data_IF_873177909421
#
_entry.id   IF_873177909421
#
_cell.length_a   1.000
_cell.length_b   1.000
_cell.length_c   1.000
_cell.angle_alpha   90.00
_cell.angle_beta   90.00
_cell.angle_gamma   90.00
#
_symmetry.space_group_name_H-M   'P 1'
#
loop_
_entity.id
_entity.type
_entity.pdbx_description
1 polymer ?
#
# COMPACT_ATOMS: atom_id res chain seq x y z
N UNK A 1 4.92 -20.19 68.71
CA UNK A 1 4.42 -18.83 68.43
C UNK A 1 5.47 -19.20 66.40
N UNK A 2 4.52 -19.60 65.88
CA UNK A 2 4.22 -19.85 64.66
C UNK A 2 3.93 -18.84 63.80
N UNK A 3 5.04 -17.91 63.28
CA UNK A 3 4.52 -16.83 62.29
C UNK A 3 4.60 -17.17 60.98
N UNK A 4 3.55 -17.33 60.76
CA UNK A 4 2.69 -17.63 59.07
C UNK A 4 3.29 -16.28 58.17
N UNK A 5 4.37 -15.96 57.57
CA UNK A 5 4.74 -15.14 56.27
C UNK A 5 3.85 -15.61 55.35
N UNK A 6 2.49 -14.77 55.25
CA UNK A 6 1.67 -15.18 54.03
C UNK A 6 2.40 -13.56 52.89
N UNK A 7 2.85 -14.76 51.95
CA UNK A 7 3.94 -13.90 50.78
C UNK A 7 2.57 -13.81 49.68
N UNK A 8 2.05 -12.41 49.22
CA UNK A 8 1.43 -11.56 48.27
C UNK A 8 2.32 -11.85 46.93
N UNK A 9 1.81 -12.78 46.38
CA UNK A 9 2.23 -12.63 44.69
C UNK A 9 1.21 -11.84 44.59
N UNK A 10 1.78 -10.53 43.69
CA UNK A 10 1.22 -9.67 43.09
C UNK A 10 0.68 -10.55 41.32
N UNK A 11 -0.24 -10.93 41.25
CA UNK A 11 -0.17 -11.27 39.76
C UNK A 11 -0.43 -10.13 39.05
N UNK A 12 0.57 -9.56 38.11
CA UNK A 12 0.21 -8.56 37.27
C UNK A 12 -0.72 -9.31 36.50
N UNK A 13 -1.78 -8.74 36.15
CA UNK A 13 -2.60 -8.75 35.89
C UNK A 13 -2.40 -7.90 34.34
N UNK A 14 -1.08 -8.45 33.00
CA UNK A 14 -1.50 -7.81 31.39
C UNK A 14 -3.08 -7.61 31.25
N UNK A 15 -2.82 -6.57 30.84
CA UNK A 15 -4.59 -6.38 30.36
C UNK A 15 -4.52 -7.19 29.17
N UNK A 16 -5.49 -7.25 28.04
CA UNK A 16 -5.65 -7.93 26.95
C UNK A 16 -4.60 -7.03 25.73
N UNK A 17 -4.14 -7.47 24.90
CA UNK A 17 -3.20 -6.81 23.53
C UNK A 17 -4.49 -6.04 23.20
N UNK A 18 -4.43 -4.99 22.92
CA UNK A 18 -4.73 -4.10 21.70
C UNK A 18 -4.57 -3.34 20.30
N UNK A 19 -4.91 -4.02 19.34
CA UNK A 19 -3.85 -3.99 18.18
C UNK A 19 -4.93 -2.84 17.59
N UNK A 20 -4.20 -1.98 16.81
CA UNK A 20 -4.93 -0.75 15.89
C UNK A 20 -4.35 -0.35 14.45
N UNK A 21 -5.27 -0.82 13.67
CA UNK A 21 -4.88 -0.25 12.41
C UNK A 21 -5.08 1.56 12.08
N UNK A 22 -4.21 2.01 11.51
CA UNK A 22 -4.80 3.56 11.19
C UNK A 22 -4.55 3.34 9.71
N UNK A 23 -5.49 3.28 9.17
CA UNK A 23 -5.52 3.63 7.31
C UNK A 23 -4.97 5.33 7.43
N UNK A 24 -4.14 5.42 6.04
CA UNK A 24 -3.64 6.48 5.62
C UNK A 24 -5.09 7.88 5.40
N UNK A 25 -5.74 7.00 4.49
CA UNK A 25 -7.26 7.55 4.18
C UNK A 25 -8.00 6.27 4.02
N UNK A 26 -9.28 7.03 3.59
CA UNK A 26 -10.62 5.99 3.35
C UNK A 26 -9.97 4.80 2.90
N UNK A 27 -10.87 3.70 3.37
CA UNK A 27 -10.64 2.60 2.64
C UNK A 27 -11.32 1.94 1.35
N UNK A 28 -12.49 2.22 1.89
CA UNK A 28 -13.57 2.01 0.42
C UNK A 28 -13.33 1.08 -0.29
N UNK A 29 -13.14 1.23 -1.75
CA UNK A 29 -12.38 0.65 -2.72
C UNK A 29 -10.55 0.10 -2.70
N UNK A 30 -10.36 0.40 -2.21
CA UNK A 30 -8.28 0.52 -1.84
C UNK A 30 -8.31 -0.80 -1.52
N UNK A 31 -7.99 -1.81 -2.41
CA UNK A 31 -7.72 -3.08 -1.97
C UNK A 31 -6.16 -3.39 -0.72
N UNK A 32 -5.37 -2.65 -1.37
CA UNK A 32 -3.92 -2.43 -0.49
C UNK A 32 -4.44 -1.96 0.98
N UNK A 33 -5.40 -0.92 1.11
CA UNK A 33 -5.71 -0.63 2.33
C UNK A 33 -7.01 -1.64 3.49
N UNK A 34 -7.42 -2.18 2.11
CA UNK A 34 -8.35 -3.00 2.81
C UNK A 34 -7.79 -4.34 3.67
N UNK A 35 -6.72 -4.57 2.99
CA UNK A 35 -5.66 -5.69 3.23
C UNK A 35 -4.92 -5.31 4.59
N UNK A 36 -4.27 -4.49 4.98
CA UNK A 36 -3.72 -3.93 5.98
C UNK A 36 -5.09 -3.98 7.24
N UNK A 37 -6.29 -3.72 6.82
CA UNK A 37 -7.46 -4.07 8.07
C UNK A 37 -7.55 -5.46 8.00
N UNK A 38 -7.10 -6.65 7.17
CA UNK A 38 -7.62 -7.55 7.03
C UNK A 38 -6.72 -8.51 7.64
N UNK A 39 -5.50 -7.71 7.46
CA UNK A 39 -4.02 -8.80 7.96
C UNK A 39 -4.08 -8.15 9.64
N UNK A 40 -4.38 -7.08 10.18
CA UNK A 40 -4.52 -6.50 11.54
C UNK A 40 -5.42 -7.27 12.16
N UNK A 41 -6.82 -7.77 11.99
CA UNK A 41 -8.22 -8.18 12.27
C UNK A 41 -7.56 -9.77 12.52
N UNK A 42 -6.76 -10.28 11.63
CA UNK A 42 -6.35 -11.43 11.91
C UNK A 42 -5.40 -11.91 12.68
N UNK A 43 -4.24 -10.97 12.64
CA UNK A 43 -3.08 -10.99 13.51
C UNK A 43 -3.88 -10.87 15.11
N UNK A 44 -4.61 -9.97 15.49
CA UNK A 44 -5.18 -9.76 16.83
C UNK A 44 -5.84 -10.96 17.46
N UNK A 45 -6.84 -12.16 15.89
CA UNK A 45 -7.81 -12.61 16.27
C UNK A 45 -6.56 -14.26 16.73
N UNK A 46 -5.48 -14.16 16.05
CA UNK A 46 -4.21 -15.00 16.36
C UNK A 46 -3.79 -14.83 17.69
N UNK A 47 -3.30 -13.95 18.38
CA UNK A 47 -2.64 -13.25 19.05
C UNK A 47 -3.68 -13.38 21.04
N UNK A 48 -5.09 -13.30 20.12
CA UNK A 48 -6.19 -13.10 21.46
C UNK A 48 -6.47 -11.92 21.59
N UNK A 49 -5.93 -10.82 21.25
CA UNK A 49 -6.04 -8.92 20.74
C UNK A 49 -7.30 -8.61 20.82
N UNK A 50 -7.86 -7.46 21.27
CA UNK A 50 -8.76 -6.64 20.69
C UNK A 50 -7.88 -5.89 19.44
N UNK A 51 -9.32 -5.66 18.45
CA UNK A 51 -8.73 -4.72 17.23
C UNK A 51 -9.98 -3.49 16.98
N UNK A 52 -9.07 -2.69 16.76
CA UNK A 52 -9.70 -1.59 16.16
C UNK A 52 -9.24 -1.01 14.70
N UNK A 53 -9.82 0.05 14.00
CA UNK A 53 -9.42 0.24 12.88
C UNK A 53 -9.92 1.80 12.60
N UNK A 54 -9.10 2.61 12.67
CA UNK A 54 -9.07 4.09 12.22
C UNK A 54 -9.02 4.29 10.46
N UNK A 55 -10.09 5.11 10.18
CA UNK A 55 -9.55 6.09 8.42
C UNK A 55 -9.48 7.23 8.60
N UNK A 56 -8.30 7.31 7.94
CA UNK A 56 -7.82 9.02 7.95
C UNK A 56 -8.61 9.65 6.72
N UNK A 57 -8.96 10.85 6.61
CA UNK A 57 -9.47 11.52 5.78
C UNK A 57 -8.59 12.96 5.24
N UNK A 58 -7.54 13.16 5.99
CA UNK A 58 -6.41 14.31 5.82
C UNK A 58 -5.05 13.94 6.86
N UNK A 59 -4.14 14.66 6.72
CA UNK A 59 -2.52 14.72 7.27
C UNK A 59 -3.15 14.77 8.38
N UNK A 60 -3.81 15.52 8.87
CA UNK A 60 -4.13 16.30 10.47
C UNK A 60 -4.53 14.79 11.54
N UNK A 61 -5.81 13.83 10.29
CA UNK A 61 -6.81 12.99 10.90
C UNK A 61 -5.77 11.84 10.90
N UNK A 62 -4.30 11.39 10.25
CA UNK A 62 -3.59 10.48 10.72
C UNK A 62 -3.12 10.18 11.72
N UNK A 63 -2.33 11.69 11.88
CA UNK A 63 -2.13 12.23 13.80
C UNK A 63 -2.96 11.79 14.37
N UNK A 64 -3.94 12.48 14.29
CA UNK A 64 -4.66 12.49 15.55
C UNK A 64 -5.26 11.05 15.81
N UNK A 65 -5.69 10.26 14.96
CA UNK A 65 -6.16 8.33 14.83
C UNK A 65 -4.79 7.94 15.59
N UNK A 66 -3.56 8.14 15.18
CA UNK A 66 -2.21 7.80 16.22
C UNK A 66 -2.11 8.11 17.78
N UNK A 67 -2.19 9.52 17.79
CA UNK A 67 -2.49 10.01 19.33
C UNK A 67 -4.36 9.05 19.75
N UNK A 68 -5.04 9.06 19.27
CA UNK A 68 -6.16 8.40 19.86
C UNK A 68 -5.92 6.71 19.98
N UNK A 69 -4.95 6.34 19.34
CA UNK A 69 -4.74 4.62 19.34
C UNK A 69 -3.67 4.97 20.55
N UNK A 70 -2.91 5.65 20.95
CA UNK A 70 -1.88 5.45 22.02
C UNK A 70 -2.80 5.70 23.27
N UNK A 71 -3.70 6.98 23.17
CA UNK A 71 -4.82 7.30 24.67
C UNK A 71 -5.42 6.16 24.57
N UNK A 72 -6.16 5.07 24.21
CA UNK A 72 -6.57 4.13 24.12
C UNK A 72 -6.08 2.90 24.46
N UNK A 73 -5.00 3.24 24.51
CA UNK A 73 -3.82 2.38 25.20
C UNK A 73 -3.43 0.79 24.40
N UNK A 74 -3.58 1.30 22.56
CA UNK A 74 -2.88 0.31 21.95
C UNK A 74 -1.35 -0.48 22.69
N UNK A 75 -1.44 -1.60 22.08
CA UNK A 75 -0.15 -2.39 22.45
C UNK A 75 0.83 -2.65 20.94
N UNK A 76 -0.30 -2.48 19.67
CA UNK A 76 0.40 -2.47 18.42
C UNK A 76 -0.51 -1.56 17.59
N UNK A 77 0.18 -1.00 17.00
CA UNK A 77 -0.59 0.44 15.97
C UNK A 77 0.48 -0.05 14.73
N UNK A 78 -0.37 -0.14 13.25
CA UNK A 78 -0.34 -0.96 12.37
C UNK A 78 -0.60 0.06 11.27
N UNK A 79 -0.20 0.63 10.73
CA UNK A 79 0.58 2.00 9.91
C UNK A 79 1.10 1.65 7.88
N UNK A 80 -0.03 1.68 7.11
CA UNK A 80 0.27 1.68 6.16
C UNK A 80 0.63 3.12 5.02
N UNK A 81 2.11 3.17 4.76
CA UNK A 81 2.41 3.71 3.54
C UNK A 81 3.17 4.93 4.24
N UNK A 82 3.78 5.54 3.41
CA UNK A 82 5.28 6.93 3.85
C UNK A 82 4.38 8.18 5.03
N UNK A 83 3.32 7.96 4.56
CA UNK A 83 2.24 9.35 5.14
C UNK A 83 2.42 9.43 6.38
N UNK A 84 2.83 8.29 7.02
CA UNK A 84 3.24 7.86 8.62
C UNK A 84 4.38 8.45 9.16
N UNK A 85 5.54 8.69 8.61
CA UNK A 85 7.25 8.75 8.97
C UNK A 85 7.59 9.12 9.35
N UNK A 86 6.93 11.08 9.38
CA UNK A 86 7.59 12.25 10.42
C UNK A 86 6.28 11.44 11.69
N UNK A 87 5.53 11.27 11.70
CA UNK A 87 4.59 11.08 12.81
C UNK A 87 4.53 10.08 13.80
N UNK A 88 5.50 8.89 13.03
CA UNK A 88 6.00 7.76 13.63
C UNK A 88 7.12 8.60 14.90
N UNK A 89 8.15 8.88 13.96
CA UNK A 89 9.60 9.39 13.96
C UNK A 89 9.36 10.22 15.37
N UNK A 90 8.06 11.34 15.23
CA UNK A 90 7.93 11.61 16.69
C UNK A 90 7.42 11.05 17.78
N UNK A 91 5.89 10.14 17.21
CA UNK A 91 5.23 9.32 18.57
C UNK A 91 5.71 8.38 19.14
N UNK A 92 6.30 7.65 18.40
CA UNK A 92 7.14 6.06 19.16
C UNK A 92 7.93 6.34 20.20
N UNK A 93 9.15 6.98 20.29
CA UNK A 93 9.68 7.91 21.37
C UNK A 93 9.12 8.07 22.13
N UNK A 94 7.97 8.51 22.20
CA UNK A 94 7.00 8.72 23.68
C UNK A 94 6.45 8.21 24.14
N UNK A 95 6.09 6.91 23.38
CA UNK A 95 5.42 5.43 23.89
C UNK A 95 6.44 4.15 23.72
N UNK A 96 7.01 4.02 24.65
CA UNK A 96 8.12 2.92 24.20
C UNK A 96 7.89 1.42 24.58
N UNK A 97 6.82 1.47 25.00
CA UNK A 97 5.98 0.08 25.46
C UNK A 97 5.01 -0.36 24.17
N UNK A 98 4.51 0.92 23.53
CA UNK A 98 3.98 0.45 22.34
C UNK A 98 4.83 -0.22 20.95
N UNK A 99 4.38 -0.85 20.27
CA UNK A 99 4.99 -1.64 19.51
C UNK A 99 4.23 -0.94 18.07
N UNK A 100 4.91 -0.36 17.46
CA UNK A 100 4.68 0.52 15.78
C UNK A 100 5.40 -0.57 14.72
N UNK A 101 4.07 -1.04 13.72
CA UNK A 101 4.34 -1.58 12.69
C UNK A 101 4.23 -0.68 11.04
N UNK A 102 5.61 0.06 10.59
CA UNK A 102 4.78 0.53 9.47
C UNK A 102 5.08 -0.55 8.30
N UNK A 103 4.10 -0.52 7.37
CA UNK A 103 4.14 -1.66 6.13
C UNK A 103 4.48 -0.90 4.86
N UNK A 104 5.00 -1.40 3.74
CA UNK A 104 5.75 -1.07 2.74
C UNK A 104 6.15 0.75 2.75
N UNK A 105 6.54 1.52 3.90
CA UNK A 105 8.11 1.97 4.09
C UNK A 105 8.58 1.38 5.65
N UNK A 106 10.50 1.98 5.67
CA UNK A 106 11.12 2.02 6.56
C UNK A 106 11.71 3.26 6.34
N UNK A 107 11.84 3.42 7.88
CA UNK A 107 12.34 4.81 8.20
C UNK A 107 13.70 4.48 8.63
N UNK A 108 14.40 5.35 8.17
CA UNK A 108 15.65 5.55 8.75
C UNK A 108 16.29 5.99 10.41
N UNK A 109 16.98 5.09 10.78
CA UNK A 109 17.24 5.43 12.28
C UNK A 109 15.95 5.19 13.03
N UNK A 110 14.90 4.21 12.64
CA UNK A 110 14.04 3.99 12.99
C UNK A 110 13.76 3.88 15.00
N UNK A 111 12.93 4.35 15.60
CA UNK A 111 12.92 4.20 17.21
C UNK A 111 12.85 2.53 17.27
N UNK A 112 13.51 2.23 18.48
CA UNK A 112 13.86 0.78 18.70
C UNK A 112 12.17 0.07 19.22
N UNK A 113 11.24 0.36 18.89
CA UNK A 113 10.10 -0.04 19.24
C UNK A 113 8.86 0.15 17.75
N UNK A 114 9.62 0.31 16.76
CA UNK A 114 9.55 0.53 15.36
C UNK A 114 9.81 0.06 14.69
N UNK A 115 8.77 -1.19 14.22
CA UNK A 115 9.45 -2.31 12.86
C UNK A 115 8.89 -1.74 11.57
N UNK A 116 9.53 -2.57 10.52
CA UNK A 116 8.76 -2.37 9.39
C UNK A 116 8.91 -3.14 8.52
N UNK A 117 7.93 -4.02 7.53
CA UNK A 117 7.85 -4.12 6.35
C UNK A 117 7.53 -4.02 4.94
N UNK A 118 8.34 -4.21 4.34
CA UNK A 118 8.41 -3.80 2.67
C UNK A 118 8.14 -4.91 1.67
N UNK A 119 7.88 -4.53 0.28
CA UNK A 119 8.69 -5.48 -0.59
C UNK A 119 9.13 -5.71 -1.41
N UNK A 120 9.19 -6.70 -2.27
CA UNK A 120 10.24 -6.85 -3.76
C UNK A 120 9.35 -6.05 -4.80
N UNK A 121 8.46 -4.97 -4.92
CA UNK A 121 7.81 -4.77 -6.08
C UNK A 121 9.03 -4.67 -7.03
N UNK A 122 9.73 -4.34 -6.66
CA UNK A 122 10.71 -4.13 -8.15
C UNK A 122 10.75 -5.17 -8.92
N UNK A 123 10.84 -6.41 -8.28
CA UNK A 123 11.28 -7.89 -8.54
C UNK A 123 9.46 -8.27 -9.95
N UNK A 124 8.39 -7.88 -9.37
CA UNK A 124 7.40 -7.99 -9.84
C UNK A 124 7.41 -7.45 -10.84
N UNK A 125 7.41 -6.46 -10.72
CA UNK A 125 7.37 -5.11 -11.92
C UNK A 125 8.70 -5.40 -12.53
N UNK A 126 9.51 -5.74 -12.75
CA UNK A 126 10.28 -6.21 -13.78
C UNK A 126 9.88 -7.26 -14.51
N UNK A 127 8.90 -8.43 -13.44
CA UNK A 127 8.54 -9.51 -14.54
C UNK A 127 7.15 -9.41 -15.26
N UNK A 128 6.69 -8.52 -15.16
CA UNK A 128 5.30 -7.80 -15.30
C UNK A 128 5.53 -6.94 -16.82
N UNK A 129 6.86 -6.20 -16.23
CA UNK A 129 7.92 -5.44 -17.83
C UNK A 129 7.76 -6.46 -18.62
N UNK A 130 8.53 -7.68 -18.76
CA UNK A 130 8.78 -8.48 -19.35
C UNK A 130 7.34 -8.89 -20.03
N UNK A 131 6.62 -9.28 -19.54
CA UNK A 131 5.16 -9.79 -20.28
C UNK A 131 4.91 -9.04 -21.01
N UNK A 132 4.74 -7.53 -20.42
CA UNK A 132 4.42 -6.38 -21.58
C UNK A 132 4.95 -6.03 -23.02
N UNK A 133 6.27 -6.55 -22.53
CA UNK A 133 7.58 -6.25 -23.92
C UNK A 133 7.63 -7.39 -24.54
N UNK A 134 7.04 -8.71 -24.19
CA UNK A 134 6.79 -9.76 -25.34
C UNK A 134 5.25 -9.54 -25.72
N UNK A 135 4.21 -8.90 -25.05
CA UNK A 135 2.42 -8.85 -25.49
C UNK A 135 2.74 -7.50 -25.94
N UNK A 136 3.15 -6.79 -26.05
CA UNK A 136 2.93 -5.23 -27.23
C UNK A 136 2.72 -5.95 -28.62
N UNK A 137 2.09 -4.86 -29.60
CA UNK A 137 2.05 -5.25 -30.97
C UNK A 137 2.42 -3.69 -31.73
N UNK A 138 1.84 -2.56 -30.56
CA UNK A 138 2.63 -1.36 -31.23
C UNK A 138 4.22 -1.22 -31.09
N UNK A 139 5.02 -1.71 -29.63
CA UNK A 139 5.95 -1.30 -29.32
C UNK A 139 5.73 -0.52 -28.66
N UNK A 140 4.68 0.15 -28.40
CA UNK A 140 4.31 1.13 -27.12
C UNK A 140 3.94 0.90 -25.50
N UNK A 141 4.20 0.99 -24.65
CA UNK A 141 3.26 0.73 -23.58
C UNK A 141 3.12 2.06 -22.47
N UNK A 142 2.43 1.59 -21.23
CA UNK A 142 2.77 2.74 -20.81
C UNK A 142 2.37 2.31 -19.05
N UNK A 143 3.00 3.18 -18.19
CA UNK A 143 2.40 3.42 -16.72
C UNK A 143 1.92 4.67 -16.24
N UNK A 144 0.69 4.00 -15.42
CA UNK A 144 0.29 5.16 -14.51
C UNK A 144 0.43 4.99 -13.11
N UNK A 145 1.28 5.93 -12.50
CA UNK A 145 1.85 5.77 -11.38
C UNK A 145 0.63 6.65 -10.40
N UNK A 146 0.68 6.75 -9.15
CA UNK A 146 0.07 7.47 -8.13
C UNK A 146 0.62 9.03 -8.20
N UNK A 147 2.18 9.08 -7.82
CA UNK A 147 2.83 10.51 -7.24
C UNK A 147 4.51 10.20 -7.99
N UNK A 148 4.84 11.14 -8.32
CA UNK A 148 6.29 11.08 -9.27
C UNK A 148 7.01 11.35 -7.76
N UNK A 149 7.31 10.26 -7.08
CA UNK A 149 8.16 9.70 -5.67
C UNK A 149 9.10 8.34 -5.59
N UNK A 150 10.32 8.09 -5.21
CA UNK A 150 11.46 7.42 -5.12
C UNK A 150 10.25 6.21 -4.53
N UNK A 151 9.26 5.95 -4.00
CA UNK A 151 8.62 4.62 -3.60
C UNK A 151 7.87 3.86 -4.84
N UNK A 152 7.09 4.83 -5.96
CA UNK A 152 6.75 4.62 -6.98
C UNK A 152 7.75 4.22 -8.16
N UNK A 153 8.87 4.96 -8.40
CA UNK A 153 9.75 4.33 -8.97
C UNK A 153 9.97 3.04 -9.13
N UNK A 154 9.90 2.51 -7.60
CA UNK A 154 9.87 0.80 -7.53
C UNK A 154 9.47 0.20 -8.48
N UNK A 155 8.03 0.78 -9.31
CA UNK A 155 7.56 0.01 -9.75
C UNK A 155 7.79 0.57 -11.27
N UNK A 156 7.74 1.70 -11.66
CA UNK A 156 7.94 2.07 -13.24
C UNK A 156 8.82 1.90 -13.73
N UNK A 157 10.31 2.53 -12.78
CA UNK A 157 11.13 1.86 -13.24
C UNK A 157 11.54 0.33 -13.72
N UNK A 158 11.61 -0.23 -13.11
CA UNK A 158 11.84 -2.09 -13.77
C UNK A 158 10.88 -2.56 -14.37
N UNK A 159 9.64 -2.12 -14.00
CA UNK A 159 8.74 -1.97 -15.50
C UNK A 159 8.87 -2.30 -16.93
N UNK A 160 9.93 -0.69 -16.93
CA UNK A 160 10.57 0.08 -18.15
C UNK A 160 11.84 -0.78 -18.86
N UNK A 161 12.48 -1.74 -17.73
CA UNK A 161 13.57 -2.44 -17.49
C UNK A 161 13.46 -3.86 -18.04
N UNK A 162 12.45 -4.01 -17.95
CA UNK A 162 11.77 -5.62 -17.69
C UNK A 162 11.18 -5.64 -19.45
N UNK A 163 10.76 -4.66 -19.95
CA UNK A 163 10.19 -4.30 -20.86
C UNK A 163 11.08 -4.57 -22.43
N UNK A 164 12.04 -3.81 -21.74
CA UNK A 164 13.42 -3.48 -22.47
C UNK A 164 14.54 -4.48 -22.58
N UNK A 165 14.49 -5.51 -21.93
CA UNK A 165 15.19 -6.48 -21.97
C UNK A 165 14.49 -7.80 -22.70
N UNK A 166 13.65 -7.82 -23.02
CA UNK A 166 13.07 -8.35 -24.07
C UNK A 166 12.52 -7.55 -25.38
N UNK A 167 12.43 -6.65 -25.40
CA UNK A 167 11.94 -5.85 -26.92
C UNK A 167 12.38 -4.23 -26.58
N UNK A 168 13.90 -4.34 -27.48
CA UNK A 168 14.93 -3.44 -26.82
C UNK A 168 14.19 -2.05 -28.07
N UNK A 169 13.15 -2.67 -28.38
CA UNK A 169 12.43 -1.17 -29.17
C UNK A 169 10.97 -0.43 -28.99
N UNK A 170 10.65 -1.41 -27.45
CA UNK A 170 9.54 -0.71 -26.94
C UNK A 170 10.08 0.35 -26.33
N UNK A 171 9.12 1.40 -27.00
CA UNK A 171 8.56 2.47 -25.92
C UNK A 171 8.35 2.47 -24.49
N UNK A 172 8.44 3.33 -23.46
CA UNK A 172 7.42 3.14 -22.13
C UNK A 172 7.32 4.68 -21.86
N UNK A 173 6.17 4.74 -21.93
CA UNK A 173 5.70 5.83 -21.50
C UNK A 173 5.20 6.15 -19.64
N UNK A 174 5.51 6.80 -18.88
CA UNK A 174 5.17 6.94 -17.57
C UNK A 174 4.56 8.20 -17.51
N UNK A 175 3.59 8.26 -16.85
CA UNK A 175 2.11 9.35 -16.23
C UNK A 175 1.87 8.89 -14.45
N UNK A 176 1.41 10.18 -14.67
CA UNK A 176 1.40 9.92 -12.47
C UNK A 176 -0.29 11.03 -12.41
N UNK A 177 -0.57 10.38 -11.69
CA UNK A 177 -2.16 11.22 -11.38
C UNK A 177 -2.08 12.36 -10.82
N UNK A 178 -1.40 12.51 -9.46
CA UNK A 178 -1.08 13.64 -9.07
C UNK A 178 -2.23 14.03 -8.29
N UNK A 179 -2.28 15.31 -7.97
CA UNK A 179 -3.41 16.37 -7.04
C UNK A 179 -3.45 15.65 -5.90
N UNK A 180 -4.47 15.60 -5.14
CA UNK A 180 -4.75 15.63 -3.24
C UNK A 180 -5.11 14.15 -3.10
N UNK A 181 -5.72 13.44 -3.82
CA UNK A 181 -6.23 12.03 -3.60
C UNK A 181 -5.07 10.93 -4.83
N UNK A 182 -4.11 11.11 -5.06
CA UNK A 182 -3.47 10.28 -6.15
C UNK A 182 -3.70 8.74 -6.31
N UNK A 183 -3.56 8.60 -4.72
CA UNK A 183 -4.44 6.57 -4.64
C UNK A 183 -5.79 6.24 -4.72
N UNK A 184 -6.23 7.31 -5.06
CA UNK A 184 -7.85 7.02 -4.51
C UNK A 184 -8.78 7.72 -5.66
N UNK A 185 -8.01 8.33 -6.86
CA UNK A 185 -8.70 9.18 -8.51
C UNK A 185 -9.11 8.35 -9.59
N UNK A 186 -9.59 7.72 -9.77
CA UNK A 186 -9.98 7.21 -11.10
C UNK A 186 -10.34 7.86 -12.15
N UNK A 187 -10.83 8.76 -12.05
CA UNK A 187 -11.37 9.81 -13.18
C UNK A 187 -9.69 10.60 -13.51
N UNK A 188 -8.82 10.59 -12.86
CA UNK A 188 -7.75 10.66 -13.14
C UNK A 188 -6.73 10.26 -13.68
N UNK A 189 -6.91 9.13 -13.05
CA UNK A 189 -5.76 7.69 -13.62
C UNK A 189 -6.46 7.13 -14.99
N UNK A 190 -7.89 7.50 -15.38
CA UNK A 190 -8.61 7.16 -16.61
C UNK A 190 -7.85 8.16 -17.74
N UNK A 191 -7.95 9.17 -16.97
CA UNK A 191 -7.53 10.38 -18.46
C UNK A 191 -5.94 10.04 -18.64
N UNK A 192 -4.88 10.03 -17.84
CA UNK A 192 -3.58 9.81 -18.57
C UNK A 192 -3.57 8.69 -18.78
N UNK A 193 -4.46 7.40 -18.80
CA UNK A 193 -4.32 5.58 -19.64
C UNK A 193 -4.74 6.20 -20.93
N UNK A 194 -6.48 6.89 -20.71
CA UNK A 194 -6.24 7.46 -21.83
C UNK A 194 -5.66 8.16 -23.36
N UNK A 195 -4.73 9.25 -22.69
CA UNK A 195 -4.12 9.57 -23.30
C UNK A 195 -3.11 8.58 -23.52
N UNK A 196 -2.00 7.94 -22.56
CA UNK A 196 -1.31 6.91 -23.44
C UNK A 196 -1.68 6.17 -24.37
N UNK A 197 -2.77 5.30 -24.40
CA UNK A 197 -3.72 4.99 -25.27
C UNK A 197 -3.92 5.50 -26.53
N UNK A 198 -4.23 6.80 -26.63
CA UNK A 198 -4.26 7.84 -27.70
C UNK A 198 -3.12 7.93 -28.50
N UNK A 199 -1.82 7.91 -27.53
CA UNK A 199 -0.36 7.65 -28.35
C UNK A 199 -0.15 6.68 -28.62
N UNK A 200 -0.68 5.73 -28.84
CA UNK A 200 -0.54 4.45 -29.27
C UNK A 200 0.18 3.34 -28.64
N UNK A 201 0.09 3.55 -27.18
CA UNK A 201 0.34 2.25 -26.22
C UNK A 201 -0.76 1.44 -25.90
N UNK A 202 -0.60 0.27 -26.16
CA UNK A 202 -2.24 -1.39 -26.05
C UNK A 202 -1.59 -2.17 -24.89
N UNK A 203 -1.14 -1.41 -23.74
CA UNK A 203 -0.58 -2.59 -22.61
C UNK A 203 -0.22 -0.94 -21.58
N UNK A 204 -1.03 -1.48 -20.66
CA UNK A 204 -0.71 0.06 -19.42
C UNK A 204 -0.50 -0.74 -18.38
N UNK A 205 0.31 -0.36 -17.50
CA UNK A 205 0.61 -0.93 -15.90
C UNK A 205 0.15 0.16 -15.09
N UNK A 206 -0.83 -0.45 -14.15
CA UNK A 206 -1.39 0.68 -13.30
C UNK A 206 -0.80 0.52 -11.85
N UNK A 207 -0.14 1.47 -10.98
CA UNK A 207 0.33 1.49 -10.08
C UNK A 207 -0.50 2.72 -9.55
N UNK A 208 -1.49 2.49 -8.77
CA UNK A 208 -2.47 3.97 -8.36
C UNK A 208 -3.78 3.21 -7.56
N UNK A 209 -3.15 2.16 -6.99
CA UNK A 209 -4.63 1.40 -5.83
C UNK A 209 -5.93 1.85 -6.02
N UNK A 210 -6.32 2.57 -5.72
CA UNK A 210 -7.98 2.85 -5.71
C UNK A 210 -7.81 3.59 -7.08
N UNK A 211 -7.53 4.14 -7.54
CA UNK A 211 -7.23 4.80 -8.93
C UNK A 211 -7.29 3.65 -10.69
N UNK A 212 -6.84 2.95 -9.55
CA UNK A 212 -6.40 1.25 -10.72
C UNK A 212 -8.07 1.27 -11.76
N UNK A 213 -9.27 1.49 -11.14
CA UNK A 213 -10.74 1.33 -11.61
C UNK A 213 -11.12 2.27 -12.70
N UNK A 214 -10.44 3.30 -12.74
CA UNK A 214 -10.44 4.00 -14.06
C UNK A 214 -9.60 3.60 -14.66
N UNK A 215 -8.74 3.00 -14.73
CA UNK A 215 -7.79 2.10 -15.64
C UNK A 215 -8.38 1.41 -16.36
N UNK A 216 -8.85 0.34 -15.44
CA UNK A 216 -9.85 -0.37 -16.04
C UNK A 216 -10.98 -0.36 -16.78
N UNK A 217 -11.79 0.62 -16.50
CA UNK A 217 -12.78 0.82 -17.04
C UNK A 217 -12.50 1.47 -18.41
N UNK A 218 -11.48 2.63 -18.91
CA UNK A 218 -10.53 3.11 -19.76
C UNK A 218 -10.34 1.68 -20.66
N UNK A 219 -9.90 0.79 -20.34
CA UNK A 219 -9.39 -0.39 -20.92
C UNK A 219 -10.79 -1.38 -21.68
N UNK A 220 -11.49 -1.60 -20.71
CA UNK A 220 -12.79 -1.69 -21.06
C UNK A 220 -13.80 -0.79 -22.29
N UNK A 221 -14.02 0.17 -22.38
CA UNK A 221 -13.93 1.01 -22.91
C UNK A 221 -12.68 1.41 -24.68
N UNK A 222 -12.02 1.02 -24.44
CA UNK A 222 -10.66 1.31 -25.58
C UNK A 222 -10.61 0.23 -26.20
N UNK A 223 -10.52 -1.51 -25.49
CA UNK A 223 -10.03 -1.91 -25.72
C UNK A 223 -8.06 -2.39 -25.69
N UNK A 224 -8.07 -1.63 -25.08
CA UNK A 224 -6.31 -1.82 -24.51
C UNK A 224 -5.90 -2.75 -23.52
N UNK A 225 -4.96 -3.58 -22.86
CA UNK A 225 -4.74 -3.95 -22.32
C UNK A 225 -4.34 -3.86 -20.93
N UNK A 226 -4.29 -4.63 -19.82
CA UNK A 226 -4.09 -3.77 -18.16
C UNK A 226 -3.11 -4.83 -17.46
N UNK A 227 -1.83 -3.85 -16.52
CA UNK A 227 -1.42 -4.75 -15.85
C UNK A 227 -1.27 -4.18 -14.65
N UNK A 228 -1.70 -4.88 -13.32
CA UNK A 228 -1.82 -4.28 -11.93
C UNK A 228 -1.53 -4.69 -10.65
N UNK A 229 -1.94 -4.02 -9.62
CA UNK A 229 -1.01 -4.14 -8.55
C UNK A 229 -1.74 -4.37 -7.31
N UNK A 230 -1.13 -5.04 -6.23
CA UNK A 230 -1.68 -5.69 -4.96
C UNK A 230 -2.78 -6.96 -4.92
N UNK A 231 -3.46 -7.36 -5.71
CA UNK A 231 -4.44 -8.22 -5.67
C UNK A 231 -4.53 -9.11 -6.98
N UNK A 232 -5.08 -10.25 -7.00
CA UNK A 232 -6.01 -10.78 -8.48
C UNK A 232 -6.99 -9.86 -8.85
N UNK A 233 -6.88 -8.81 -9.81
CA UNK A 233 -7.77 -7.88 -10.36
C UNK A 233 -8.05 -8.33 -11.50
N UNK A 234 -7.76 -9.87 -11.98
CA UNK A 234 -8.03 -9.94 -13.38
C UNK A 234 -10.38 -10.42 -13.37
N UNK A 235 -10.97 -10.59 -12.12
CA UNK A 235 -12.16 -9.91 -11.69
C UNK A 235 -12.96 -8.62 -11.65
N UNK A 236 -12.05 -7.92 -12.18
CA UNK A 236 -12.48 -6.54 -11.91
C UNK A 236 -12.58 -5.93 -13.33
N UNK A 237 -11.79 -6.35 -14.60
CA UNK A 237 -11.90 -6.14 -15.88
C UNK A 237 -11.57 -7.77 -16.52
N UNK A 238 -12.44 -8.59 -16.44
CA UNK A 238 -11.75 -10.10 -17.38
C UNK A 238 -11.78 -9.97 -18.74
N UNK A 239 -10.75 -10.35 -19.00
CA UNK A 239 -9.96 -10.40 -20.72
C UNK A 239 -9.13 -9.02 -20.64
N UNK A 240 -9.25 -7.94 -19.88
CA UNK A 240 -8.76 -6.88 -20.27
C UNK A 240 -7.14 -6.87 -19.46
N UNK A 241 -7.15 -7.26 -18.20
CA UNK A 241 -6.04 -7.65 -16.82
C UNK A 241 -5.40 -8.76 -17.56
N UNK A 242 -4.21 -8.51 -17.86
CA UNK A 242 -2.88 -9.74 -18.44
C UNK A 242 -2.39 -10.34 -17.08
N UNK A 243 -2.47 -9.49 -16.23
CA UNK A 243 -1.38 -9.77 -14.85
C UNK A 243 -1.36 -9.54 -13.79
N UNK A 244 -0.95 -9.14 -12.79
CA UNK A 244 -0.86 -8.14 -11.23
C UNK A 244 0.29 -8.81 -10.53
N UNK A 245 0.80 -7.11 -9.76
CA UNK A 245 2.44 -7.79 -9.32
C UNK A 245 1.78 -7.73 -7.87
#
# INVERSE_FOLDING_TARGET
MLSFLFTFSAQISLGKDFFVYVSPDPIGVNAFLQMGKTGTEAAAKKFGADVQTYESSTAAARRENVEAALNEGATLIVLLGFEFNDIVNELAPTAPDVQFLIVDQCIQNQPPNVHCAVFREYEASYLVGIAAGMMTKTNKIGVVGALDIPFLHRYTDPYADGAKAVNPNVEVETRWVGGDNPFGDPVRAKEQALAMYSAGSDIIFTATAGGDFGVFEGAQENNFRVLSVDVNRCVNAPGYIIDNT
#
